data_IF_062549044001
#
_entry.id   IF_062549044001
#
_cell.length_a   1.000
_cell.length_b   1.000
_cell.length_c   1.000
_cell.angle_alpha   90.00
_cell.angle_beta   90.00
_cell.angle_gamma   90.00
#
_symmetry.space_group_name_H-M   'P 1'
#
loop_
_entity.id
_entity.type
_entity.pdbx_description
1 polymer ?
#
# COMPACT_ATOMS: atom_id res chain seq x y z
N UNK A 1 -11.79 -12.27 -37.59
CA UNK A 1 -11.62 -11.91 -35.47
C UNK A 1 -10.65 -11.58 -35.22
N UNK A 2 -9.74 -12.96 -35.98
CA UNK A 2 -8.46 -12.81 -35.45
C UNK A 2 -7.49 -11.35 -36.22
N UNK A 3 -7.98 -10.67 -36.90
CA UNK A 3 -7.09 -9.44 -37.47
C UNK A 3 -7.50 -8.09 -36.01
N UNK A 4 -8.93 -8.29 -35.99
CA UNK A 4 -8.98 -7.71 -34.95
C UNK A 4 -8.29 -7.42 -33.58
N UNK A 5 -8.73 -8.68 -33.26
CA UNK A 5 -8.43 -8.81 -31.92
C UNK A 5 -6.65 -8.20 -31.83
N UNK A 6 -5.88 -8.45 -32.69
CA UNK A 6 -4.61 -8.60 -32.79
C UNK A 6 -4.09 -7.24 -32.93
N UNK A 7 -4.91 -6.02 -33.80
CA UNK A 7 -4.79 -4.87 -34.00
C UNK A 7 -5.16 -3.99 -32.67
N UNK A 8 -6.35 -4.63 -31.96
CA UNK A 8 -6.86 -4.22 -30.32
C UNK A 8 -5.79 -4.42 -29.71
N UNK A 9 -4.59 -4.95 -29.71
CA UNK A 9 -3.93 -5.51 -29.09
C UNK A 9 -2.62 -4.74 -29.19
N UNK A 10 -2.11 -4.40 -30.18
CA UNK A 10 -1.44 -3.50 -30.96
C UNK A 10 -1.89 -1.91 -30.13
N UNK A 11 -2.70 -1.71 -29.81
CA UNK A 11 -3.57 -0.54 -29.76
C UNK A 11 -3.34 -0.65 -28.38
N UNK A 12 -3.48 -1.78 -27.46
CA UNK A 12 -3.32 -1.25 -26.03
C UNK A 12 -1.76 -1.47 -25.95
N UNK A 13 -0.65 -1.77 -26.44
CA UNK A 13 0.35 -2.35 -26.27
C UNK A 13 1.12 -0.76 -26.70
N UNK A 14 0.80 -0.32 -28.01
CA UNK A 14 1.18 0.95 -28.50
C UNK A 14 0.67 2.32 -27.32
N UNK A 15 -0.22 2.18 -26.26
CA UNK A 15 -0.90 2.91 -25.57
C UNK A 15 -0.41 2.69 -24.39
N UNK A 16 0.44 1.37 -23.87
CA UNK A 16 1.16 1.53 -22.98
C UNK A 16 2.48 1.73 -23.12
N UNK A 17 3.13 2.17 -24.34
CA UNK A 17 4.27 2.34 -24.76
C UNK A 17 4.30 4.52 -25.02
N UNK A 18 4.72 4.99 -23.43
CA UNK A 18 4.74 6.28 -23.88
C UNK A 18 6.10 6.39 -23.56
N UNK A 19 6.66 7.53 -24.71
CA UNK A 19 8.15 7.66 -24.14
C UNK A 19 8.82 8.49 -22.79
N UNK A 20 7.57 8.03 -21.83
CA UNK A 20 8.38 8.22 -20.14
C UNK A 20 9.90 7.30 -19.67
N UNK A 21 10.19 7.91 -18.74
CA UNK A 21 11.59 7.12 -18.23
C UNK A 21 10.95 6.76 -16.71
N UNK A 22 11.25 5.04 -17.05
CA UNK A 22 10.97 5.05 -15.24
C UNK A 22 11.36 5.82 -14.12
N UNK A 23 10.52 6.09 -13.47
CA UNK A 23 10.85 6.44 -12.15
C UNK A 23 10.82 5.51 -10.93
N UNK A 24 11.52 6.03 -10.00
CA UNK A 24 11.41 5.05 -8.26
C UNK A 24 10.11 5.56 -7.74
N UNK A 25 9.33 5.89 -7.96
CA UNK A 25 7.65 6.03 -7.81
C UNK A 25 6.76 4.72 -8.23
N UNK A 26 5.96 4.48 -7.18
CA UNK A 26 5.35 3.40 -7.10
C UNK A 26 3.53 3.79 -7.93
N UNK A 27 2.41 3.43 -8.55
CA UNK A 27 1.54 4.18 -8.60
C UNK A 27 0.66 3.87 -7.26
N UNK A 28 0.06 4.93 -7.06
CA UNK A 28 -0.82 4.98 -5.61
C UNK A 28 -1.88 4.40 -5.46
N UNK A 29 -2.26 3.85 -7.23
CA UNK A 29 -3.81 2.89 -7.33
C UNK A 29 -3.30 1.45 -7.71
N UNK A 30 -2.40 0.99 -8.44
CA UNK A 30 -2.52 0.22 -8.92
C UNK A 30 -0.74 -0.59 -8.36
N UNK A 31 -0.13 0.29 -7.81
CA UNK A 31 1.20 -0.45 -7.37
C UNK A 31 2.05 -0.84 -8.12
N UNK A 32 2.20 -0.54 -9.55
CA UNK A 32 2.91 -0.65 -10.70
C UNK A 32 3.83 0.79 -10.49
N UNK A 33 4.72 0.46 -11.60
CA UNK A 33 6.29 1.65 -11.75
C UNK A 33 5.48 2.54 -12.50
N UNK A 34 5.79 3.57 -12.08
CA UNK A 34 5.53 5.14 -12.65
C UNK A 34 6.50 5.73 -13.44
N UNK A 35 5.87 5.70 -14.92
CA UNK A 35 7.50 6.54 -15.88
C UNK A 35 6.76 7.92 -15.85
N UNK A 36 7.59 8.74 -15.94
CA UNK A 36 8.09 10.34 -15.97
C UNK A 36 7.81 10.72 -17.69
N UNK A 37 6.28 11.54 -17.80
CA UNK A 37 6.44 11.98 -19.32
C UNK A 37 6.78 13.49 -19.25
N UNK A 38 7.56 13.81 -19.90
CA UNK A 38 7.17 15.42 -20.66
C UNK A 38 6.65 15.97 -21.93
N UNK A 39 5.47 16.70 -21.25
CA UNK A 39 5.09 17.36 -22.42
C UNK A 39 4.16 18.73 -22.53
N UNK A 40 5.45 19.53 -23.42
CA UNK A 40 4.99 20.46 -22.97
C UNK A 40 5.43 21.49 -22.00
N UNK A 41 6.40 21.48 -21.19
CA UNK A 41 6.87 22.10 -19.98
C UNK A 41 5.80 21.43 -18.87
N UNK A 42 5.44 20.24 -19.19
CA UNK A 42 4.21 19.65 -18.44
C UNK A 42 5.33 18.24 -18.21
N UNK A 43 5.03 18.00 -16.76
CA UNK A 43 5.34 16.78 -16.22
C UNK A 43 4.36 16.00 -15.47
N UNK A 44 4.14 14.86 -16.04
CA UNK A 44 2.98 13.82 -15.84
C UNK A 44 3.67 12.20 -15.61
N UNK A 45 3.03 11.97 -14.68
CA UNK A 45 3.25 10.40 -14.23
C UNK A 45 2.11 9.57 -14.66
N UNK A 46 2.68 8.44 -15.45
CA UNK A 46 1.78 7.54 -15.76
C UNK A 46 2.23 5.85 -15.74
N UNK A 47 1.37 5.10 -15.27
CA UNK A 47 1.67 3.51 -15.14
C UNK A 47 1.20 2.77 -16.19
N UNK A 48 1.50 1.61 -16.50
CA UNK A 48 1.77 0.75 -17.16
C UNK A 48 0.31 0.68 -17.73
N UNK A 49 -0.96 0.70 -16.50
CA UNK A 49 -2.41 0.36 -16.70
C UNK A 49 -2.96 1.77 -17.36
N UNK A 50 -2.11 2.72 -16.94
CA UNK A 50 -2.72 4.13 -17.70
C UNK A 50 -3.44 5.06 -16.58
N UNK A 51 -3.07 4.60 -15.05
CA UNK A 51 -3.13 5.67 -13.89
C UNK A 51 -2.25 6.94 -14.66
N UNK A 52 -2.90 7.90 -14.07
CA UNK A 52 -2.34 9.15 -14.61
C UNK A 52 -2.59 10.46 -13.76
N UNK A 53 -0.73 10.73 -13.70
CA UNK A 53 -0.97 11.80 -12.30
C UNK A 53 -0.61 13.15 -13.38
N UNK A 54 -0.78 14.59 -12.30
CA UNK A 54 0.09 15.23 -12.27
C UNK A 54 0.41 15.51 -11.16
N UNK A 55 1.52 16.49 -11.17
CA UNK A 55 2.40 16.59 -9.44
C UNK A 55 1.69 16.77 -8.57
N UNK A 56 -0.06 17.61 -9.25
CA UNK A 56 -1.02 17.68 -7.78
C UNK A 56 -1.18 17.01 -7.43
N UNK A 57 -1.95 16.10 -8.38
CA UNK A 57 -3.08 14.82 -8.29
C UNK A 57 -1.88 13.70 -7.73
N UNK A 58 -0.79 14.27 -7.84
CA UNK A 58 -0.04 12.63 -7.46
C UNK A 58 0.18 12.94 -5.65
N UNK A 59 0.90 14.35 -5.79
CA UNK A 59 0.43 14.82 -4.23
C UNK A 59 -0.38 14.16 -3.31
N UNK A 60 -1.64 14.46 -3.94
CA UNK A 60 -3.21 14.13 -2.96
C UNK A 60 -3.26 12.59 -3.00
N UNK A 61 -2.88 12.04 -4.42
CA UNK A 61 -3.32 10.42 -4.13
C UNK A 61 -1.72 9.93 -3.28
N UNK A 62 -0.55 10.00 -3.45
CA UNK A 62 0.21 9.46 -2.60
C UNK A 62 -0.20 9.75 -0.76
N UNK A 63 -1.15 11.20 -0.39
CA UNK A 63 -1.25 11.06 0.50
C UNK A 63 -2.41 9.79 0.77
N UNK A 64 -3.54 10.27 0.13
CA UNK A 64 -4.36 9.28 0.46
C UNK A 64 -4.07 7.54 1.02
N UNK A 65 -2.92 7.05 -0.36
CA UNK A 65 -2.39 6.30 -0.01
C UNK A 65 -1.46 5.67 1.25
N UNK A 66 -1.16 6.52 1.75
CA UNK A 66 -0.01 6.62 2.94
C UNK A 66 -1.05 6.29 4.28
N UNK A 67 -2.03 6.93 4.06
CA UNK A 67 -3.23 6.91 5.06
C UNK A 67 -3.72 5.74 4.74
N UNK A 68 -4.84 5.14 4.27
CA UNK A 68 -4.66 3.95 3.66
C UNK A 68 -3.90 3.10 4.08
N UNK A 69 -2.65 2.94 4.26
CA UNK A 69 -1.50 2.17 4.16
C UNK A 69 -1.55 1.79 5.88
N UNK A 70 -1.14 2.91 6.39
CA UNK A 70 -1.59 3.48 7.91
C UNK A 70 -2.72 2.53 8.58
N UNK A 71 -3.86 3.19 8.01
CA UNK A 71 -4.95 2.70 9.15
C UNK A 71 -4.75 0.83 8.37
N UNK A 72 -4.48 0.26 7.52
CA UNK A 72 -4.40 -1.15 7.64
C UNK A 72 -3.07 -1.46 8.02
N UNK A 73 -2.05 -1.57 8.23
CA UNK A 73 -0.96 -1.44 9.42
C UNK A 73 -1.57 -1.58 10.59
N UNK A 74 -2.23 -0.63 11.17
CA UNK A 74 -2.77 -0.51 12.63
C UNK A 74 -4.24 -1.72 12.63
N UNK A 75 -4.44 -1.56 11.83
CA UNK A 75 -5.51 -3.08 11.61
C UNK A 75 -4.96 -4.21 12.16
N UNK A 76 -3.98 -4.69 11.21
CA UNK A 76 -2.91 -5.86 11.21
C UNK A 76 -2.25 -6.02 12.51
N UNK A 77 -1.94 -4.85 13.25
CA UNK A 77 -1.07 -4.81 14.52
C UNK A 77 -2.48 -5.57 15.73
N UNK A 78 -3.29 -4.69 15.56
CA UNK A 78 -4.60 -5.12 16.50
C UNK A 78 -5.02 -6.49 16.51
N UNK A 79 -4.97 -7.27 15.01
CA UNK A 79 -4.97 -8.41 14.96
C UNK A 79 -4.30 -8.97 15.18
N UNK A 80 -2.79 -9.00 14.97
CA UNK A 80 -1.96 -9.55 15.69
C UNK A 80 -1.49 -9.95 17.04
N UNK A 81 -2.53 -8.70 17.74
CA UNK A 81 -2.28 -8.60 19.20
C UNK A 81 -3.67 -9.61 20.41
N UNK A 82 -4.68 -9.68 18.99
CA UNK A 82 -5.93 -10.10 19.63
C UNK A 82 -4.98 -11.45 19.20
N UNK A 83 -4.64 -12.31 18.22
CA UNK A 83 -4.12 -13.31 18.22
C UNK A 83 -3.40 -13.58 19.38
N UNK A 84 -2.08 -13.03 19.46
CA UNK A 84 -1.38 -13.41 20.36
C UNK A 84 -1.73 -13.73 22.02
N UNK A 85 -2.86 -12.85 22.32
CA UNK A 85 -3.33 -12.55 23.54
C UNK A 85 -4.54 -13.69 23.84
N UNK A 86 -5.39 -14.54 22.71
CA UNK A 86 -5.73 -16.05 22.82
C UNK A 86 -5.00 -16.65 22.86
N UNK A 87 -4.00 -16.95 22.07
CA UNK A 87 -2.30 -17.80 22.15
C UNK A 87 -2.31 -18.07 23.36
N UNK A 88 -1.78 -16.49 24.31
CA UNK A 88 -1.68 -16.74 25.51
C UNK A 88 -2.64 -17.74 26.53
N UNK A 89 -3.98 -17.47 26.15
CA UNK A 89 -4.95 -17.76 26.96
C UNK A 89 -4.97 -19.13 27.04
N UNK A 90 -4.79 -19.60 25.98
CA UNK A 90 -4.67 -21.19 25.55
C UNK A 90 -3.18 -21.76 26.22
N UNK A 91 -2.61 -20.91 26.40
CA UNK A 91 -1.18 -22.18 26.41
C UNK A 91 -2.04 -21.71 28.61
N UNK A 92 -2.47 -21.90 28.39
CA UNK A 92 -3.11 -22.00 29.78
C UNK A 92 -1.93 -22.85 31.19
N UNK A 93 -2.05 -22.05 32.34
CA UNK A 93 -1.58 -23.08 33.22
C UNK A 93 -0.15 -22.68 33.53
N UNK A 94 0.25 -24.46 33.56
CA UNK A 94 1.46 -24.23 34.91
C UNK A 94 3.12 -23.59 34.30
N UNK A 95 2.93 -23.46 33.13
CA UNK A 95 4.03 -22.39 32.71
C UNK A 95 3.74 -21.51 31.61
N UNK A 96 3.93 -20.56 32.59
CA UNK A 96 3.79 -19.40 31.92
C UNK A 96 4.52 -18.82 31.14
N UNK A 97 5.42 -19.02 31.23
CA UNK A 97 6.53 -18.43 30.64
C UNK A 97 6.50 -18.30 29.00
N UNK A 98 6.07 -18.71 28.29
CA UNK A 98 5.31 -18.53 26.76
C UNK A 98 4.14 -18.07 26.93
N UNK A 99 3.31 -18.24 27.50
CA UNK A 99 2.15 -17.10 27.83
C UNK A 99 2.74 -16.01 28.05
N UNK A 100 3.43 -15.98 29.03
CA UNK A 100 3.83 -14.39 29.33
C UNK A 100 4.57 -13.18 27.86
N UNK A 101 5.60 -14.66 27.18
CA UNK A 101 6.11 -14.15 25.87
C UNK A 101 4.83 -13.85 24.89
N UNK A 102 3.94 -14.48 24.89
CA UNK A 102 2.86 -14.40 23.55
C UNK A 102 2.18 -12.52 24.12
N UNK A 103 1.82 -12.43 25.59
CA UNK A 103 0.86 -11.14 26.49
C UNK A 103 1.91 -10.47 25.90
N UNK A 104 3.42 -10.25 26.10
CA UNK A 104 3.73 -9.34 25.91
C UNK A 104 4.42 -8.73 24.41
N UNK A 105 3.81 -9.76 23.24
CA UNK A 105 4.38 -9.10 21.93
C UNK A 105 2.93 -8.62 21.54
N UNK A 106 1.68 -8.88 22.34
CA UNK A 106 0.33 -8.87 22.03
C UNK A 106 0.40 -7.73 22.64
N UNK A 107 0.61 -7.29 23.84
CA UNK A 107 0.69 -5.32 24.16
C UNK A 107 1.73 -4.63 23.58
N UNK A 108 3.04 -4.94 22.70
CA UNK A 108 3.60 -4.43 22.16
C UNK A 108 2.64 -4.02 20.75
N UNK A 109 2.03 -5.36 20.23
CA UNK A 109 1.71 -4.77 18.82
C UNK A 109 0.40 -3.58 19.49
N UNK A 110 -0.11 -4.03 20.13
CA UNK A 110 -1.85 -2.69 20.72
C UNK A 110 -0.99 -1.50 20.78
N UNK A 111 0.04 -1.09 21.50
CA UNK A 111 0.66 -0.11 21.57
C UNK A 111 1.41 0.29 20.15
N UNK A 112 1.80 -0.71 19.51
CA UNK A 112 1.92 0.33 18.09
C UNK A 112 0.75 0.66 17.28
N UNK A 113 -0.63 -0.17 17.56
CA UNK A 113 -1.60 0.49 16.48
C UNK A 113 -2.34 1.46 16.90
N UNK A 114 -1.67 1.59 18.33
CA UNK A 114 -2.36 2.90 19.17
C UNK A 114 -1.35 3.85 18.78
N UNK A 115 -0.36 4.29 18.43
CA UNK A 115 0.53 5.19 18.17
C UNK A 115 0.01 5.24 16.71
N UNK A 116 0.04 4.35 16.08
CA UNK A 116 -0.12 5.13 14.38
C UNK A 116 -1.60 5.27 14.10
N UNK A 117 -2.80 5.19 15.20
CA UNK A 117 -4.19 5.63 15.35
C UNK A 117 -3.78 7.22 15.33
N UNK A 118 -3.40 7.55 16.33
CA UNK A 118 -3.13 8.49 16.58
C UNK A 118 -2.02 9.56 16.27
N UNK A 119 -1.40 9.16 14.91
CA UNK A 119 -0.82 9.82 13.92
C UNK A 119 -1.88 10.02 12.67
N UNK A 120 -2.64 9.20 12.46
CA UNK A 120 -3.54 9.17 11.32
C UNK A 120 -4.63 10.53 11.84
N UNK A 121 -4.78 10.46 13.01
CA UNK A 121 -6.22 11.54 13.76
C UNK A 121 -5.54 12.46 14.20
N UNK A 122 -4.23 12.53 14.35
CA UNK A 122 -3.55 13.85 14.47
C UNK A 122 -3.33 14.58 13.03
N UNK A 123 -4.11 15.62 13.22
CA UNK A 123 -4.08 17.11 12.20
C UNK A 123 -3.47 18.18 12.42
#
# INVERSE_FOLDING_TARGET
MARQAALHRKSKLAHLRHDGKPSVFTCPDCQGTLFVIHRQNLVQFQCRVGHLYSPESMMEAQNENVERLMWGTARALEEQGEYMSQVADQADGEDSTMARNYLRKALSAMQKADALQKLITRR
#
